data_IF_998134586528
#
_entry.id   IF_998134586528
#
_cell.length_a   1.000
_cell.length_b   1.000
_cell.length_c   1.000
_cell.angle_alpha   90.00
_cell.angle_beta   90.00
_cell.angle_gamma   90.00
#
_symmetry.space_group_name_H-M   'P 1'
#
loop_
_entity.id
_entity.type
_entity.pdbx_description
1 polymer ?
#
# COMPACT_ATOMS: atom_id res chain seq x y z
N UNK A 1 -119.86 -11.62 55.18
CA UNK A 1 -120.12 -10.67 56.58
C UNK A 1 -119.24 -10.19 57.42
N UNK A 2 -119.45 -8.51 57.84
CA UNK A 2 -118.44 -8.27 58.52
C UNK A 2 -118.18 -8.22 59.78
N UNK A 3 -117.43 -7.26 59.94
CA UNK A 3 -117.11 -7.17 61.50
C UNK A 3 -116.30 -6.99 62.71
N UNK A 4 -115.14 -7.06 62.93
CA UNK A 4 -114.36 -6.13 63.62
C UNK A 4 -114.64 -6.27 64.87
N UNK A 5 -113.79 -6.30 66.25
CA UNK A 5 -114.02 -6.41 67.38
C UNK A 5 -112.72 -6.45 68.16
N UNK A 6 -111.67 -5.24 68.41
CA UNK A 6 -111.13 -5.01 69.56
C UNK A 6 -110.69 -5.70 70.62
N UNK A 7 -109.39 -6.28 70.51
CA UNK A 7 -108.13 -5.14 71.22
C UNK A 7 -108.16 -5.44 72.93
N UNK A 8 -106.84 -5.91 73.25
CA UNK A 8 -105.95 -5.66 74.88
C UNK A 8 -104.95 -5.44 74.58
N UNK A 9 -104.68 -4.35 75.01
CA UNK A 9 -103.13 -4.20 74.97
C UNK A 9 -102.43 -4.67 75.90
N UNK A 10 -101.21 -5.49 75.39
CA UNK A 10 -99.76 -5.73 76.29
C UNK A 10 -98.81 -5.00 75.71
N UNK A 11 -97.92 -4.53 76.28
CA UNK A 11 -96.81 -3.19 75.98
C UNK A 11 -95.79 -4.28 77.01
N UNK A 12 -94.62 -5.31 75.48
CA UNK A 12 -93.35 -5.21 75.86
C UNK A 12 -92.50 -5.20 74.80
N UNK A 13 -91.67 -3.92 75.17
CA UNK A 13 -90.56 -3.74 74.34
C UNK A 13 -89.02 -4.08 74.40
N UNK A 14 -88.47 -4.70 73.47
CA UNK A 14 -86.92 -5.08 73.83
C UNK A 14 -86.89 -5.94 72.58
N UNK A 15 -85.86 -6.58 71.42
CA UNK A 15 -84.43 -4.92 71.26
C UNK A 15 -84.33 -5.01 70.09
N UNK A 16 -84.22 -4.60 69.34
CA UNK A 16 -83.32 -4.69 67.90
C UNK A 16 -82.37 -4.82 67.51
N UNK A 17 -82.00 -5.92 66.53
CA UNK A 17 -80.76 -5.96 66.37
C UNK A 17 -80.43 -6.76 64.95
N UNK A 18 -79.79 -6.07 64.25
CA UNK A 18 -78.75 -6.63 62.86
C UNK A 18 -79.58 -8.12 61.63
N UNK A 19 -79.33 -7.53 60.60
CA UNK A 19 -78.14 -6.45 59.98
C UNK A 19 -78.86 -6.56 58.64
N UNK A 20 -78.86 -5.62 57.97
CA UNK A 20 -79.01 -5.43 56.31
C UNK A 20 -78.14 -5.23 56.08
N UNK A 21 -77.29 -6.39 54.94
CA UNK A 21 -75.91 -6.47 54.66
C UNK A 21 -75.82 -5.64 53.11
N UNK A 22 -75.31 -4.38 52.57
CA UNK A 22 -75.14 -3.99 51.54
C UNK A 22 -74.17 -4.51 50.88
N UNK A 23 -74.81 -5.28 49.51
CA UNK A 23 -73.39 -5.78 48.39
C UNK A 23 -72.81 -4.68 47.88
N UNK A 24 -71.32 -3.94 48.36
CA UNK A 24 -70.58 -3.51 48.09
C UNK A 24 -70.29 -4.08 46.93
N UNK A 25 -69.86 -3.25 45.95
CA UNK A 25 -69.08 -3.76 44.62
C UNK A 25 -68.17 -3.22 44.93
N UNK A 26 -67.24 -4.00 45.05
CA UNK A 26 -65.43 -4.01 45.21
C UNK A 26 -65.03 -3.21 44.23
N UNK A 27 -64.73 -2.09 43.93
CA UNK A 27 -63.95 -1.64 42.83
C UNK A 27 -62.89 -2.42 42.17
N UNK A 28 -62.37 -3.01 41.04
CA UNK A 28 -61.12 -3.68 40.61
C UNK A 28 -60.04 -3.28 41.34
N UNK A 29 -59.30 -3.70 42.15
CA UNK A 29 -58.08 -2.97 42.42
C UNK A 29 -57.02 -2.88 41.09
N UNK A 30 -56.14 -1.44 41.30
CA UNK A 30 -55.24 -0.99 40.32
C UNK A 30 -54.28 -2.24 40.37
N UNK A 31 -54.77 -3.33 38.94
CA UNK A 31 -53.73 -4.46 38.61
C UNK A 31 -52.33 -3.60 38.34
N UNK A 32 -51.27 -3.62 39.27
CA UNK A 32 -49.92 -3.84 38.91
C UNK A 32 -49.97 -4.75 37.63
N UNK A 33 -49.44 -4.59 36.76
CA UNK A 33 -49.31 -5.52 35.38
C UNK A 33 -47.58 -6.11 35.84
N UNK A 34 -47.43 -6.90 34.69
CA UNK A 34 -46.15 -7.36 34.91
C UNK A 34 -45.07 -6.67 34.68
N UNK A 35 -44.38 -6.75 35.76
CA UNK A 35 -43.54 -5.52 35.41
C UNK A 35 -42.25 -5.91 34.52
N UNK A 36 -42.32 -5.41 33.64
CA UNK A 36 -41.54 -5.85 32.38
C UNK A 36 -41.13 -4.56 31.27
N UNK A 37 -39.23 -3.93 31.67
CA UNK A 37 -38.96 -3.25 30.64
C UNK A 37 -39.42 -4.04 29.01
N UNK A 38 -41.37 -3.17 28.02
CA UNK A 38 -40.93 -3.58 27.04
C UNK A 38 -40.08 -2.51 26.23
N UNK A 39 -40.22 -2.64 24.87
CA UNK A 39 -39.24 -1.84 23.91
C UNK A 39 -40.18 0.10 23.89
N UNK A 40 -41.67 -0.15 23.83
CA UNK A 40 -42.28 1.09 23.67
C UNK A 40 -42.20 1.61 24.98
N UNK A 41 -41.75 0.95 26.49
CA UNK A 41 -41.63 1.63 27.23
C UNK A 41 -40.81 3.11 27.50
N UNK A 42 -41.26 4.56 27.61
CA UNK A 42 -40.98 5.44 27.85
C UNK A 42 -39.74 5.61 29.35
N UNK A 43 -38.82 6.08 29.21
CA UNK A 43 -38.09 6.14 30.67
C UNK A 43 -38.76 6.66 31.38
N UNK A 44 -38.79 6.97 32.86
CA UNK A 44 -39.08 8.13 33.67
C UNK A 44 -37.74 9.35 33.82
N UNK A 45 -38.60 10.41 33.85
CA UNK A 45 -37.56 11.66 33.95
C UNK A 45 -38.52 11.77 35.35
N UNK A 46 -37.74 12.41 36.25
CA UNK A 46 -37.70 13.42 37.37
C UNK A 46 -37.56 14.95 36.94
N UNK A 47 -38.41 15.83 37.11
CA UNK A 47 -38.34 17.46 36.95
C UNK A 47 -38.73 17.84 38.07
N UNK A 48 -38.15 19.11 38.79
CA UNK A 48 -38.40 20.15 39.64
C UNK A 48 -39.30 21.38 39.52
N UNK A 49 -40.20 20.87 39.86
CA UNK A 49 -41.27 22.44 39.57
C UNK A 49 -40.79 23.90 40.17
N UNK A 50 -41.32 24.69 40.05
CA UNK A 50 -41.46 25.95 40.74
C UNK A 50 -42.26 25.27 42.52
N UNK A 51 -40.97 26.01 43.42
CA UNK A 51 -41.78 25.75 45.04
C UNK A 51 -41.23 24.18 45.71
N UNK A 52 -39.90 23.87 44.92
CA UNK A 52 -38.85 22.80 45.52
C UNK A 52 -40.07 21.19 44.72
N UNK A 53 -41.09 20.85 44.35
CA UNK A 53 -41.45 19.98 44.29
C UNK A 53 -41.25 19.11 43.20
N UNK A 54 -40.86 17.46 43.20
CA UNK A 54 -40.43 16.31 42.26
C UNK A 54 -41.17 16.05 41.54
N UNK A 55 -41.72 16.10 40.26
CA UNK A 55 -42.94 15.01 39.41
C UNK A 55 -42.00 14.27 38.67
N UNK A 56 -42.50 13.09 38.63
CA UNK A 56 -42.15 11.85 37.69
C UNK A 56 -43.05 12.37 36.48
N UNK A 57 -42.36 12.10 35.05
CA UNK A 57 -42.91 12.10 34.20
C UNK A 57 -42.27 11.50 33.22
N UNK A 58 -43.03 10.57 31.70
CA UNK A 58 -42.31 9.84 31.04
C UNK A 58 -41.60 10.67 30.07
N UNK A 59 -40.58 10.71 29.71
CA UNK A 59 -39.19 10.98 28.71
C UNK A 59 -39.52 10.66 27.12
N UNK A 60 -38.85 11.72 26.26
CA UNK A 60 -39.01 11.26 25.12
C UNK A 60 -38.49 10.03 24.72
N UNK A 61 -37.55 9.52 25.51
CA UNK A 61 -36.96 8.23 24.93
C UNK A 61 -37.42 6.93 25.57
N UNK A 62 -37.37 5.95 24.83
CA UNK A 62 -37.83 5.11 25.50
C UNK A 62 -36.77 3.65 25.54
N UNK A 63 -36.93 2.47 25.74
CA UNK A 63 -36.07 1.33 26.43
C UNK A 63 -35.98 1.08 24.80
N UNK A 64 -36.69 1.24 23.77
CA UNK A 64 -35.75 0.84 22.28
C UNK A 64 -35.05 1.38 21.60
N UNK A 65 -34.95 2.81 21.95
CA UNK A 65 -33.98 3.77 21.79
C UNK A 65 -32.86 3.67 22.11
N UNK A 66 -32.94 3.45 23.94
CA UNK A 66 -31.31 2.34 24.31
C UNK A 66 -31.30 1.50 23.70
N UNK A 67 -31.81 0.44 23.37
CA UNK A 67 -31.35 -0.88 22.82
C UNK A 67 -30.97 -0.67 21.11
N UNK A 68 -31.40 0.13 20.46
CA UNK A 68 -31.12 0.55 19.12
C UNK A 68 -29.71 1.18 19.21
N UNK A 69 -29.64 2.19 20.59
CA UNK A 69 -28.29 3.12 20.18
C UNK A 69 -27.09 2.09 20.89
N UNK A 70 -27.75 0.70 22.07
CA UNK A 70 -26.00 0.15 22.11
C UNK A 70 -25.54 -0.74 21.03
N UNK A 71 -27.04 -1.59 19.89
CA UNK A 71 -26.60 -1.97 18.98
C UNK A 71 -26.13 -1.35 18.04
N UNK A 72 -26.27 0.11 17.99
CA UNK A 72 -25.50 0.86 16.53
C UNK A 72 -24.03 1.24 17.67
N UNK A 73 -23.65 1.29 18.95
CA UNK A 73 -22.83 1.51 19.69
C UNK A 73 -21.46 0.18 18.85
N UNK A 74 -22.14 -1.02 19.30
CA UNK A 74 -21.74 -2.61 19.35
C UNK A 74 -21.16 -2.32 17.82
N UNK A 75 -21.95 -2.12 16.74
CA UNK A 75 -21.76 -2.13 15.03
C UNK A 75 -20.37 -1.28 15.01
N UNK A 76 -20.34 -0.36 15.69
CA UNK A 76 -19.49 1.38 15.74
C UNK A 76 -17.72 0.42 16.35
N UNK A 77 -17.91 -0.03 17.08
CA UNK A 77 -17.01 -0.67 18.23
C UNK A 77 -16.17 -1.99 17.16
N UNK A 78 -16.98 -2.73 16.55
CA UNK A 78 -16.50 -3.63 15.38
C UNK A 78 -15.82 -3.01 14.01
N UNK A 79 -16.67 -2.12 13.23
CA UNK A 79 -15.88 -1.35 12.62
C UNK A 79 -15.03 -0.82 12.77
N UNK A 80 -14.72 -0.22 14.14
CA UNK A 80 -13.37 0.39 14.72
C UNK A 80 -12.03 -0.35 14.24
N UNK A 81 -12.61 -1.72 15.18
CA UNK A 81 -11.62 -2.87 15.34
C UNK A 81 -11.29 -3.23 13.76
N UNK A 82 -12.18 -3.19 12.59
CA UNK A 82 -12.00 -3.64 11.41
C UNK A 82 -10.84 -2.50 10.52
N UNK A 83 -11.16 -1.54 11.26
CA UNK A 83 -10.38 -0.35 10.15
C UNK A 83 -9.06 -0.29 10.70
N UNK A 84 -9.07 -0.45 12.15
CA UNK A 84 -7.69 -0.70 12.78
C UNK A 84 -6.84 -1.72 12.09
N UNK A 85 -7.44 -3.10 11.96
CA UNK A 85 -7.29 -4.18 11.51
C UNK A 85 -6.23 -3.64 10.00
N UNK A 86 -6.97 -3.15 9.17
CA UNK A 86 -6.64 -2.71 7.76
C UNK A 86 -5.41 -1.51 7.47
N UNK A 87 -5.84 -0.65 8.75
CA UNK A 87 -4.60 0.47 9.01
C UNK A 87 -3.21 -0.33 9.19
N UNK A 88 -3.26 -1.48 10.20
CA UNK A 88 -1.96 -2.29 10.89
C UNK A 88 -1.70 -2.97 9.64
N UNK A 89 -2.52 -3.71 8.40
CA UNK A 89 -2.32 -4.58 7.49
C UNK A 89 -1.47 -3.44 6.37
N UNK A 90 -2.13 -1.60 6.38
CA UNK A 90 -1.58 -1.81 5.46
C UNK A 90 0.06 -0.49 6.03
N UNK A 91 -0.01 -0.18 7.22
CA UNK A 91 1.38 0.24 7.76
C UNK A 91 2.46 -0.79 7.36
N UNK A 92 2.13 -2.15 7.40
CA UNK A 92 3.45 -3.40 7.35
C UNK A 92 3.45 -3.42 5.77
N UNK A 93 2.37 -2.84 4.50
CA UNK A 93 2.38 -3.32 3.18
C UNK A 93 3.52 -2.27 3.22
N UNK A 94 3.26 -0.59 3.63
CA UNK A 94 4.28 0.07 3.47
C UNK A 94 5.68 0.16 4.02
N UNK A 95 5.68 -0.26 4.84
CA UNK A 95 6.91 -0.85 5.71
C UNK A 95 7.77 -1.90 4.50
N UNK A 96 6.99 -3.27 4.05
CA UNK A 96 7.54 -3.96 3.01
C UNK A 96 7.89 -2.96 1.81
N UNK A 97 7.20 -2.34 1.54
CA UNK A 97 7.40 -1.65 -0.26
C UNK A 97 8.27 -0.83 0.13
N UNK A 98 8.70 0.17 1.42
CA UNK A 98 9.63 1.06 1.89
C UNK A 98 11.23 0.22 1.74
N UNK A 99 11.26 -1.17 2.27
CA UNK A 99 12.31 -1.73 2.52
C UNK A 99 12.92 -2.33 1.10
N UNK A 100 11.88 -2.55 0.51
CA UNK A 100 12.28 -3.50 -0.75
C UNK A 100 12.71 -2.37 -1.57
N UNK A 101 12.10 -0.84 -2.22
CA UNK A 101 12.58 0.13 -3.09
C UNK A 101 13.64 0.84 -2.30
N UNK A 102 14.02 0.69 -1.48
CA UNK A 102 15.39 1.29 -1.08
C UNK A 102 16.72 -0.06 -1.02
N UNK A 103 16.31 -0.87 -1.20
CA UNK A 103 17.17 -2.31 -1.53
C UNK A 103 17.26 -2.33 -3.25
N UNK A 104 16.09 -2.27 -4.09
CA UNK A 104 16.42 -2.26 -5.32
C UNK A 104 16.68 -1.26 -5.50
N UNK A 105 16.55 0.17 -5.28
CA UNK A 105 17.27 1.48 -5.61
C UNK A 105 19.08 1.72 -5.37
N UNK A 106 19.38 1.23 -4.21
CA UNK A 106 20.85 0.80 -3.95
C UNK A 106 21.75 0.36 -4.47
N UNK A 107 20.83 -1.19 -5.03
CA UNK A 107 21.47 -1.94 -5.79
C UNK A 107 21.41 -1.46 -7.13
N UNK A 108 20.26 -1.25 -7.60
CA UNK A 108 20.61 -0.78 -9.01
C UNK A 108 21.50 0.58 -9.59
N UNK A 109 21.54 1.05 -8.95
CA UNK A 109 23.17 2.52 -8.90
C UNK A 109 24.12 2.01 -8.64
N UNK A 110 24.72 1.38 -8.07
CA UNK A 110 26.26 0.47 -7.87
C UNK A 110 26.26 -0.22 -9.21
N UNK A 111 25.13 -1.04 -9.79
CA UNK A 111 25.38 -2.16 -11.26
C UNK A 111 25.42 -0.98 -12.48
N UNK A 112 24.60 0.16 -12.11
CA UNK A 112 24.46 1.25 -12.79
C UNK A 112 25.86 2.15 -12.86
N UNK A 113 26.69 1.90 -12.18
CA UNK A 113 27.77 3.07 -11.51
C UNK A 113 28.95 2.28 -12.32
N UNK A 114 28.86 0.84 -11.39
CA UNK A 114 29.79 -0.01 -12.31
C UNK A 114 29.93 -0.06 -13.49
N UNK A 115 28.44 -0.10 -14.34
CA UNK A 115 28.85 -0.52 -16.14
C UNK A 115 29.26 0.70 -16.41
N UNK A 116 28.63 2.08 -15.89
CA UNK A 116 29.37 3.70 -16.80
C UNK A 116 30.87 3.19 -16.48
N UNK A 117 31.46 2.89 -15.40
CA UNK A 117 33.02 2.98 -15.17
C UNK A 117 33.21 1.70 -15.95
N UNK A 118 33.35 0.58 -16.45
CA UNK A 118 33.28 -0.39 -17.96
C UNK A 118 33.18 0.30 -18.80
N UNK A 119 31.99 0.99 -19.12
CA UNK A 119 32.20 1.66 -20.54
C UNK A 119 33.27 2.41 -20.75
N UNK A 120 33.75 3.60 -19.69
CA UNK A 120 34.13 4.48 -19.84
C UNK A 120 35.79 3.68 -20.12
N UNK A 121 35.85 2.44 -19.22
CA UNK A 121 37.14 2.17 -19.45
C UNK A 121 37.54 1.43 -20.77
N UNK A 122 36.47 1.05 -21.39
CA UNK A 122 36.10 0.23 -23.15
C UNK A 122 36.23 1.58 -23.78
N UNK A 123 35.98 2.50 -23.68
CA UNK A 123 35.89 3.13 -24.22
C UNK A 123 37.64 3.95 -24.84
N UNK A 124 37.96 4.19 -23.34
CA UNK A 124 39.34 4.53 -23.48
C UNK A 124 40.84 3.45 -23.69
N UNK A 125 39.93 2.03 -23.93
CA UNK A 125 41.17 1.00 -24.93
C UNK A 125 40.62 0.98 -26.20
N UNK A 126 39.47 1.31 -26.60
CA UNK A 126 39.01 1.61 -27.74
C UNK A 126 39.88 2.77 -28.82
N UNK A 127 40.02 3.91 -28.30
CA UNK A 127 40.87 5.06 -28.08
C UNK A 127 42.06 4.76 -28.28
N UNK A 128 42.67 4.10 -27.62
CA UNK A 128 44.25 3.15 -27.82
C UNK A 128 44.45 2.41 -29.20
N UNK A 129 43.38 1.61 -28.54
CA UNK A 129 43.72 0.63 -30.27
C UNK A 129 43.77 1.12 -31.55
N UNK A 130 42.42 1.93 -31.28
CA UNK A 130 42.63 2.59 -32.92
C UNK A 130 43.97 3.40 -33.25
N UNK A 131 44.28 4.79 -32.09
CA UNK A 131 45.97 4.92 -32.63
C UNK A 131 46.88 4.31 -32.81
N UNK A 132 46.74 3.37 -31.97
CA UNK A 132 48.03 1.78 -32.69
C UNK A 132 48.08 1.92 -34.03
N UNK A 133 46.57 1.46 -34.33
CA UNK A 133 46.07 0.58 -35.94
C UNK A 133 46.75 2.05 -36.54
N UNK A 134 46.23 3.03 -36.08
CA UNK A 134 46.68 4.05 -37.29
C UNK A 134 48.11 4.81 -37.13
N UNK A 135 48.54 4.14 -36.35
CA UNK A 135 50.55 4.31 -36.28
C UNK A 135 51.08 3.29 -36.75
N UNK A 136 50.56 2.12 -36.97
CA UNK A 136 50.85 0.70 -37.62
C UNK A 136 50.71 0.59 -39.48
N UNK A 137 49.64 1.82 -39.59
CA UNK A 137 49.39 1.72 -41.19
C UNK A 137 49.70 2.41 -41.47
N UNK A 138 50.62 4.01 -40.81
CA UNK A 138 51.66 5.20 -41.06
C UNK A 138 52.82 4.05 -41.42
N UNK A 139 53.25 3.42 -40.48
CA UNK A 139 54.40 2.42 -40.51
C UNK A 139 55.13 2.13 -41.83
N UNK A 140 53.79 1.08 -41.98
CA UNK A 140 53.63 0.00 -43.02
C UNK A 140 53.77 0.66 -44.31
N UNK A 141 53.08 1.84 -44.36
CA UNK A 141 52.93 2.74 -45.66
C UNK A 141 54.31 3.16 -45.85
N UNK A 142 55.14 3.47 -44.53
CA UNK A 142 56.55 3.93 -44.56
C UNK A 142 57.42 3.33 -45.00
N UNK A 143 57.51 2.05 -44.53
CA UNK A 143 58.36 1.07 -44.68
C UNK A 143 58.26 0.67 -46.13
N UNK A 144 56.95 0.48 -46.82
CA UNK A 144 56.84 -0.38 -47.87
C UNK A 144 57.53 0.61 -49.01
N UNK A 145 56.94 2.08 -48.99
CA UNK A 145 57.65 2.97 -49.95
C UNK A 145 59.34 3.22 -49.95
N UNK A 146 59.81 3.29 -48.87
CA UNK A 146 61.36 2.99 -48.27
C UNK A 146 62.02 2.09 -49.24
N UNK A 147 61.85 0.91 -48.39
CA UNK A 147 61.89 -0.66 -49.33
C UNK A 147 62.02 -1.05 -50.50
N UNK A 148 60.91 0.15 -51.40
CA UNK A 148 60.41 -0.11 -52.64
C UNK A 148 61.19 0.57 -53.46
N UNK A 149 62.04 2.25 -52.87
CA UNK A 149 62.99 2.99 -53.32
C UNK A 149 63.73 2.65 -53.64
N UNK A 150 64.47 1.88 -52.65
CA UNK A 150 65.83 1.18 -52.66
C UNK A 150 66.17 0.17 -53.38
N UNK A 151 65.22 -1.00 -53.46
CA UNK A 151 64.89 -2.00 -54.21
C UNK A 151 65.29 -1.27 -55.76
N UNK A 152 64.37 -0.29 -56.34
CA UNK A 152 64.35 -0.05 -57.49
C UNK A 152 65.72 1.02 -57.70
N UNK A 153 66.84 1.64 -56.60
CA UNK A 153 68.11 2.09 -57.27
C UNK A 153 68.92 0.99 -56.76
N UNK A 154 69.34 0.19 -55.85
CA UNK A 154 70.19 -1.18 -56.26
C UNK A 154 69.81 -1.89 -57.34
N UNK A 155 68.94 -2.28 -58.33
CA UNK A 155 68.21 -2.53 -59.67
C UNK A 155 69.09 -1.61 -60.75
N UNK A 156 68.50 -0.31 -60.31
CA UNK A 156 69.45 0.55 -61.47
C UNK A 156 71.07 0.07 -61.50
N UNK A 157 71.81 0.43 -60.03
CA UNK A 157 72.93 0.37 -59.55
C UNK A 157 73.71 -0.89 -60.14
N UNK A 158 72.74 -2.11 -60.11
CA UNK A 158 73.18 -3.28 -60.65
C UNK A 158 73.04 -3.56 -61.99
N UNK A 159 71.77 -2.99 -63.04
CA UNK A 159 72.03 -2.93 -64.09
C UNK A 159 73.09 -2.32 -64.72
N UNK A 160 73.70 -1.29 -64.09
CA UNK A 160 74.70 -0.24 -65.03
C UNK A 160 75.97 -0.78 -64.78
N UNK A 161 76.23 -1.70 -63.64
CA UNK A 161 77.45 -2.57 -62.48
C UNK A 161 77.39 -3.76 -64.53
N UNK A 162 76.47 -4.34 -64.51
CA UNK A 162 76.47 -5.47 -65.20
C UNK A 162 76.62 -4.96 -66.87
N UNK A 163 75.88 -3.79 -67.37
CA UNK A 163 76.36 -3.24 -68.83
C UNK A 163 78.58 -3.12 -69.00
N UNK A 164 78.80 -2.30 -67.55
CA UNK A 164 80.22 -2.48 -67.48
C UNK A 164 80.68 -3.44 -67.23
N UNK A 165 80.18 -4.24 -67.28
CA UNK A 165 80.97 -5.59 -66.89
C UNK A 165 81.16 -6.30 -68.01
N UNK A 166 80.05 -6.21 -69.28
CA UNK A 166 79.84 -6.90 -70.33
C UNK A 166 80.90 -5.72 -71.57
N UNK A 167 80.99 -4.37 -71.57
CA UNK A 167 81.90 -3.46 -71.79
C UNK A 167 83.32 -4.30 -71.80
N UNK A 168 83.66 -4.00 -70.33
CA UNK A 168 84.78 -4.87 -69.81
C UNK A 168 85.27 -6.17 -70.31
N UNK A 169 84.26 -7.08 -70.46
CA UNK A 169 84.52 -8.30 -71.23
C UNK A 169 84.83 -8.01 -72.44
N UNK A 170 84.25 -7.36 -73.07
CA UNK A 170 84.49 -7.32 -74.76
C UNK A 170 85.75 -6.39 -74.96
N UNK A 171 86.42 -5.84 -73.91
CA UNK A 171 87.45 -5.15 -74.41
C UNK A 171 88.32 -6.01 -73.77
N UNK A 172 88.47 -6.83 -72.71
CA UNK A 172 89.39 -7.91 -72.82
C UNK A 172 89.36 -8.96 -74.00
N UNK A 173 88.63 -9.46 -74.14
CA UNK A 173 88.32 -10.51 -75.90
C UNK A 173 89.11 -9.88 -76.45
N UNK A 174 89.09 -8.91 -77.13
CA UNK A 174 89.42 -7.73 -77.88
C UNK A 174 91.28 -7.88 -77.75
N UNK A 175 91.54 -7.21 -76.76
CA UNK A 175 93.14 -7.29 -76.17
C UNK A 175 93.38 -8.65 -76.24
N UNK A 176 93.00 -9.78 -75.78
CA UNK A 176 93.22 -11.49 -76.27
C UNK A 176 93.59 -12.00 -77.32
N UNK A 177 92.78 -11.61 -78.50
CA UNK A 177 92.24 -11.77 -79.95
C UNK A 177 93.88 -11.01 -80.83
N UNK A 178 94.01 -10.25 -80.11
CA UNK A 178 95.56 -9.03 -80.48
C UNK A 178 97.02 -9.63 -80.16
N UNK A 179 97.01 -10.11 -78.49
CA UNK A 179 97.96 -10.94 -77.96
C UNK A 179 98.80 -12.00 -78.64
N UNK A 180 97.14 -13.02 -78.63
CA UNK A 180 97.92 -14.03 -79.35
C UNK A 180 97.54 -14.10 -81.49
#
# INVERSE_FOLDING_TARGET
>A
MSIVGKASFAVVASLLIGAMAPSVLAASPARWGEFGASVGNKLTASSSGAGGEYFLHPSDISVGDIQDMRDLLKRNDSEIQSLESKLDGQARALEDLKKNTGSSSSSSDGQLSELKRTVSDQKNTIDKLKSEIEDLKRNSSSSSNSSSSELSSLKSTVSDQKRSLEDLKRSVDNLSSKVK
#
